data_IF_991574827906
#
_entry.id   IF_991574827906
#
_cell.length_a   1.000
_cell.length_b   1.000
_cell.length_c   1.000
_cell.angle_alpha   90.00
_cell.angle_beta   90.00
_cell.angle_gamma   90.00
#
_symmetry.space_group_name_H-M   'P 1'
#
loop_
_entity.id
_entity.type
_entity.pdbx_description
1 polymer ?
#
# COMPACT_ATOMS: atom_id res chain seq x y z
N UNK A 1 5.22 -19.26 19.05
CA UNK A 1 5.13 -20.72 18.40
C UNK A 1 5.67 -20.30 16.52
N UNK A 2 7.01 -20.96 16.29
CA UNK A 2 7.29 -20.52 14.69
C UNK A 2 6.22 -21.32 13.68
N UNK A 3 5.32 -20.62 12.78
CA UNK A 3 4.88 -21.99 11.95
C UNK A 3 6.36 -22.21 10.98
N UNK A 4 6.85 -23.55 10.88
CA UNK A 4 7.79 -24.03 9.88
C UNK A 4 6.75 -24.48 8.97
N UNK A 5 7.79 -23.54 8.08
CA UNK A 5 7.34 -23.40 6.68
C UNK A 5 6.80 -24.77 5.79
N UNK A 6 5.49 -24.87 5.41
CA UNK A 6 5.36 -25.70 4.31
C UNK A 6 5.94 -24.05 3.11
N UNK A 7 7.02 -24.77 2.59
CA UNK A 7 7.53 -23.90 1.36
C UNK A 7 6.40 -23.31 0.67
N UNK A 8 6.24 -22.01 0.19
CA UNK A 8 4.83 -21.86 -1.15
C UNK A 8 6.00 -22.68 -2.68
N UNK A 9 4.75 -23.61 -2.85
CA UNK A 9 4.47 -24.39 -4.06
C UNK A 9 3.99 -23.39 -5.03
N UNK A 10 4.64 -22.83 -5.95
CA UNK A 10 4.41 -22.20 -7.04
C UNK A 10 3.38 -23.05 -8.02
N UNK A 11 3.49 -24.10 -8.38
CA UNK A 11 3.13 -25.16 -9.23
C UNK A 11 1.54 -25.25 -8.43
N UNK A 12 1.22 -25.75 -7.15
CA UNK A 12 -0.07 -25.72 -6.41
C UNK A 12 -0.91 -24.40 -6.47
N UNK A 13 0.35 -23.11 -6.42
CA UNK A 13 -0.54 -21.79 -6.39
C UNK A 13 -0.99 -21.56 -7.98
N UNK A 14 -0.31 -21.53 -8.59
CA UNK A 14 -1.07 -21.47 -10.25
C UNK A 14 -2.08 -22.15 -10.69
N UNK A 15 -1.79 -24.05 -10.36
CA UNK A 15 -3.23 -25.02 -10.47
C UNK A 15 -4.53 -24.47 -10.12
N UNK A 16 -3.76 -23.97 -8.51
CA UNK A 16 -5.39 -23.42 -7.80
C UNK A 16 -6.19 -21.77 -8.83
N UNK A 17 -5.24 -21.31 -9.25
CA UNK A 17 -5.52 -20.16 -10.11
C UNK A 17 -6.10 -20.34 -11.21
N UNK A 18 -5.43 -21.38 -12.15
CA UNK A 18 -6.21 -21.55 -13.14
C UNK A 18 -7.47 -22.03 -13.75
N UNK A 19 -8.17 -22.53 -12.09
CA UNK A 19 -9.26 -23.14 -12.36
C UNK A 19 -10.53 -22.16 -12.28
N UNK A 20 -10.42 -21.82 -11.49
CA UNK A 20 -11.26 -20.45 -10.89
C UNK A 20 -11.18 -18.69 -11.87
N UNK A 21 -10.13 -18.38 -12.43
CA UNK A 21 -10.02 -17.58 -13.64
C UNK A 21 -10.67 -17.48 -14.76
N UNK A 22 -11.58 -17.27 -14.90
CA UNK A 22 -11.80 -17.05 -16.37
C UNK A 22 -11.10 -16.17 -17.03
N UNK A 23 -10.62 -16.76 -18.33
CA UNK A 23 -9.53 -15.48 -19.12
C UNK A 23 -10.18 -14.10 -19.51
N UNK A 24 -9.67 -12.71 -18.84
CA UNK A 24 -10.53 -11.88 -18.92
C UNK A 24 -10.24 -11.60 -20.27
N UNK A 25 -11.21 -11.04 -21.32
CA UNK A 25 -10.72 -10.12 -22.34
C UNK A 25 -10.81 -8.42 -22.38
N UNK A 26 -10.15 -8.03 -20.81
CA UNK A 26 -10.30 -6.98 -20.71
C UNK A 26 -8.74 -5.93 -21.46
N UNK A 27 -9.13 -4.89 -22.12
CA UNK A 27 -7.66 -4.42 -22.93
C UNK A 27 -7.63 -3.30 -22.31
N UNK A 28 -6.36 -2.59 -22.57
CA UNK A 28 -5.32 -2.55 -22.92
C UNK A 28 -4.11 -4.28 -22.21
N UNK A 29 -3.74 -4.98 -22.62
CA UNK A 29 -2.96 -5.75 -22.22
C UNK A 29 -1.53 -5.00 -21.78
N UNK A 30 -0.89 -3.94 -22.27
CA UNK A 30 0.20 -3.25 -22.18
C UNK A 30 -0.14 -2.00 -22.30
N UNK A 31 0.45 -1.10 -21.40
CA UNK A 31 0.42 0.48 -21.22
C UNK A 31 1.64 0.86 -21.33
N UNK A 32 2.07 1.52 -22.42
CA UNK A 32 3.25 2.47 -22.57
C UNK A 32 3.59 3.69 -21.35
N UNK A 33 4.94 3.54 -21.22
CA UNK A 33 4.99 4.44 -20.29
C UNK A 33 4.75 6.12 -20.63
N UNK A 34 5.08 6.21 -21.07
CA UNK A 34 4.39 7.55 -22.22
C UNK A 34 2.24 8.00 -21.61
N UNK A 35 2.00 6.76 -21.76
CA UNK A 35 0.34 6.66 -21.20
C UNK A 35 -0.01 6.84 -19.92
N UNK A 36 1.39 7.00 -19.04
CA UNK A 36 1.15 7.11 -17.93
C UNK A 36 0.65 8.56 -17.11
N UNK A 37 -0.15 8.22 -16.69
CA UNK A 37 -1.57 9.63 -16.01
C UNK A 37 -0.58 10.46 -15.17
N UNK A 38 0.25 11.32 -15.17
CA UNK A 38 0.77 12.05 -13.89
C UNK A 38 -0.12 12.69 -13.15
N UNK A 39 0.33 13.04 -12.12
CA UNK A 39 -0.27 13.79 -10.80
C UNK A 39 0.96 14.55 -9.91
N UNK A 40 1.03 15.73 -10.69
CA UNK A 40 2.37 16.65 -10.11
C UNK A 40 2.39 16.48 -8.43
N UNK A 41 3.35 16.78 -7.75
CA UNK A 41 3.78 17.06 -6.54
C UNK A 41 2.58 17.69 -6.28
N UNK A 42 2.14 17.99 -4.70
CA UNK A 42 1.64 19.07 -4.11
C UNK A 42 0.03 18.42 -4.00
N UNK A 43 -0.07 17.72 -4.68
CA UNK A 43 -1.86 16.88 -4.65
C UNK A 43 -1.54 16.07 -3.73
N UNK A 44 -2.93 16.37 -2.53
CA UNK A 44 -2.99 16.10 -1.23
C UNK A 44 -1.98 15.79 -0.93
N UNK A 45 -0.82 17.28 -0.35
CA UNK A 45 0.29 17.32 0.25
C UNK A 45 1.19 16.21 0.37
N UNK A 46 1.31 15.71 -0.51
CA UNK A 46 2.68 14.83 -1.00
C UNK A 46 3.26 15.25 -1.83
N UNK A 47 4.98 15.55 -1.60
CA UNK A 47 5.64 16.53 -2.35
C UNK A 47 6.72 15.69 -3.60
N UNK A 48 5.69 14.14 -3.47
CA UNK A 48 6.46 13.02 -4.28
C UNK A 48 5.23 13.38 -5.98
N UNK A 49 6.07 12.81 -6.83
CA UNK A 49 5.69 13.06 -7.85
C UNK A 49 4.76 11.15 -8.62
N UNK A 50 3.25 11.40 -9.02
CA UNK A 50 3.28 9.50 -9.14
C UNK A 50 2.81 10.01 -10.63
N UNK A 51 2.61 8.57 -11.28
CA UNK A 51 2.48 8.60 -12.50
C UNK A 51 2.12 7.13 -12.73
N UNK A 52 0.28 7.33 -12.88
CA UNK A 52 -0.36 6.34 -12.61
C UNK A 52 -0.76 5.38 -13.69
N UNK A 53 -0.92 4.29 -13.87
CA UNK A 53 -1.11 3.29 -14.60
C UNK A 53 -2.66 3.23 -15.00
N UNK A 54 -3.89 4.08 -14.52
CA UNK A 54 -5.29 4.07 -14.45
C UNK A 54 -5.84 3.28 -15.85
N UNK A 55 -5.14 3.70 -16.95
CA UNK A 55 -6.09 2.44 -18.13
C UNK A 55 -5.66 1.23 -18.04
N UNK A 56 -4.73 0.25 -17.40
CA UNK A 56 -4.92 -0.80 -17.41
C UNK A 56 -6.31 -1.54 -16.40
N UNK A 57 -6.86 -3.08 -16.96
CA UNK A 57 -7.90 -3.14 -16.28
C UNK A 57 -7.77 -4.29 -15.28
N UNK A 58 -6.66 -3.36 -14.55
CA UNK A 58 -6.55 -4.00 -13.24
C UNK A 58 -7.75 -4.15 -12.27
N UNK A 59 -8.36 -5.27 -11.93
CA UNK A 59 -9.62 -5.10 -11.05
C UNK A 59 -9.47 -5.05 -9.35
N UNK A 60 -8.28 -5.37 -9.01
CA UNK A 60 -7.76 -5.56 -7.57
C UNK A 60 -6.91 -4.94 -7.00
N UNK A 61 -5.88 -4.25 -7.83
CA UNK A 61 -4.58 -3.48 -7.40
C UNK A 61 -4.64 -2.37 -8.05
N UNK A 62 -3.90 -1.33 -7.99
CA UNK A 62 -3.52 -0.27 -8.30
C UNK A 62 -1.79 0.01 -8.69
N UNK A 63 -1.55 0.35 -10.29
CA UNK A 63 -0.53 0.33 -10.47
C UNK A 63 0.50 1.85 -10.48
N UNK A 64 1.15 2.59 -9.58
CA UNK A 64 2.11 3.69 -10.37
C UNK A 64 3.59 3.89 -10.39
N UNK A 65 4.02 4.47 -10.63
CA UNK A 65 5.69 4.96 -10.73
C UNK A 65 5.45 5.89 -9.40
N UNK A 66 6.56 6.18 -8.25
CA UNK A 66 6.19 7.13 -7.60
C UNK A 66 7.70 7.68 -7.38
N UNK A 67 8.16 9.34 -7.31
CA UNK A 67 9.46 10.04 -7.80
C UNK A 67 9.70 10.93 -6.28
N UNK A 68 10.52 10.61 -5.74
CA UNK A 68 10.94 11.05 -4.86
C UNK A 68 11.97 11.64 -4.97
N UNK A 69 11.88 13.33 -5.18
CA UNK A 69 13.38 14.23 -4.86
C UNK A 69 14.69 14.15 -4.12
N UNK A 70 15.48 14.80 -4.75
CA UNK A 70 16.67 14.20 -3.52
C UNK A 70 16.70 15.31 -2.49
N UNK A 71 16.98 14.49 -1.54
CA UNK A 71 16.69 15.13 0.20
C UNK A 71 14.84 15.39 0.92
N UNK A 72 14.13 14.79 -0.07
CA UNK A 72 12.75 14.80 0.12
C UNK A 72 12.12 13.07 0.83
N UNK A 73 10.84 13.91 0.71
CA UNK A 73 10.06 12.23 1.55
C UNK A 73 8.79 12.99 0.92
N UNK A 74 8.25 11.47 0.95
CA UNK A 74 6.39 11.57 1.28
C UNK A 74 5.83 11.69 2.19
N UNK A 75 4.20 12.43 2.06
CA UNK A 75 4.18 12.62 3.72
C UNK A 75 3.87 11.45 4.10
N UNK A 76 3.69 11.52 5.87
CA UNK A 76 3.34 10.78 7.04
C UNK A 76 1.93 10.33 6.70
N UNK A 77 1.99 9.34 6.11
CA UNK A 77 0.17 8.90 6.06
C UNK A 77 0.11 7.42 6.48
N UNK A 78 -1.33 7.39 6.51
CA UNK A 78 -2.13 5.97 6.62
C UNK A 78 -2.85 5.11 6.01
N UNK A 79 -3.50 4.15 5.73
CA UNK A 79 -4.65 3.78 4.88
C UNK A 79 -4.49 2.28 4.94
N UNK A 80 -5.54 1.41 4.64
CA UNK A 80 -5.85 0.25 4.69
C UNK A 80 -5.88 -0.90 3.90
N UNK A 81 -5.19 -0.05 2.32
CA UNK A 81 -4.78 -0.58 1.60
C UNK A 81 -3.25 -1.14 1.95
N UNK A 82 -2.64 -2.46 1.65
CA UNK A 82 -1.29 -3.13 1.33
C UNK A 82 -0.49 -2.67 0.43
N UNK A 83 0.32 -2.01 0.94
CA UNK A 83 1.15 -1.21 -0.55
C UNK A 83 3.00 -2.05 -0.60
N UNK A 84 3.30 -2.51 -1.42
CA UNK A 84 4.35 -2.76 -2.16
C UNK A 84 5.37 -2.29 -3.05
N UNK A 85 6.44 -1.42 -2.63
CA UNK A 85 7.12 -0.88 -3.67
C UNK A 85 8.21 -1.39 -3.84
N UNK A 86 8.41 -1.24 -4.89
CA UNK A 86 9.92 -2.33 -5.47
C UNK A 86 11.10 -0.90 -6.10
N UNK A 87 11.84 -1.20 -5.58
CA UNK A 87 12.89 0.31 -5.59
C UNK A 87 13.13 0.32 -7.23
N UNK A 88 13.31 1.21 -7.31
CA UNK A 88 14.03 0.52 -9.29
C UNK A 88 14.96 1.52 -9.06
N UNK A 89 15.26 2.63 -8.37
CA UNK A 89 16.89 3.63 -8.60
C UNK A 89 16.55 4.35 -7.36
N UNK A 90 17.49 4.73 -6.85
CA UNK A 90 18.28 5.30 -5.38
C UNK A 90 18.26 4.53 -4.37
N UNK A 91 18.36 5.25 -3.20
CA UNK A 91 18.34 4.92 -1.45
C UNK A 91 17.57 5.98 -0.89
N UNK A 92 17.18 5.19 0.36
CA UNK A 92 16.56 5.66 1.27
C UNK A 92 15.96 5.06 2.58
N UNK A 93 15.37 5.77 3.86
CA UNK A 93 14.63 4.71 4.49
C UNK A 93 12.88 4.99 4.34
N UNK A 94 12.76 4.24 5.42
CA UNK A 94 10.74 4.56 5.70
C UNK A 94 11.03 4.21 6.99
N UNK A 95 10.08 5.60 7.56
CA UNK A 95 9.75 4.96 8.94
C UNK A 95 8.35 4.77 8.63
N UNK A 96 8.39 3.30 8.81
CA UNK A 96 6.96 2.42 9.54
C UNK A 96 6.36 2.26 11.03
N UNK A 97 5.65 2.80 11.43
CA UNK A 97 5.48 3.13 13.07
C UNK A 97 6.34 3.30 13.49
N UNK A 98 7.41 3.01 14.38
CA UNK A 98 8.43 2.92 15.00
C UNK A 98 9.30 2.30 14.59
N UNK A 99 9.94 1.56 13.74
CA UNK A 99 10.74 1.21 13.01
C UNK A 99 10.99 1.92 11.48
N UNK A 100 12.65 2.26 11.84
CA UNK A 100 13.02 2.67 10.82
C UNK A 100 14.18 1.63 9.52
N UNK A 101 13.46 1.28 8.77
CA UNK A 101 14.11 0.45 7.59
C UNK A 101 14.87 1.20 6.20
N UNK A 102 16.19 1.09 6.26
CA UNK A 102 16.83 1.44 4.78
C UNK A 102 16.52 -0.09 3.89
N UNK A 103 16.83 0.90 2.95
CA UNK A 103 16.18 0.16 1.64
C UNK A 103 17.19 0.87 0.01
N UNK A 104 17.46 0.49 -0.99
CA UNK A 104 18.00 0.88 -1.97
C UNK A 104 17.63 0.13 -3.26
N UNK A 105 18.25 0.13 -4.58
CA UNK A 105 17.84 -0.01 -5.63
C UNK A 105 17.12 -1.39 -6.09
N UNK A 106 16.70 -2.00 -6.06
CA UNK A 106 16.06 -3.79 -5.93
C UNK A 106 15.78 -3.97 -5.02
N UNK A 107 15.49 -3.69 -3.69
CA UNK A 107 14.73 -4.06 -2.66
C UNK A 107 13.29 -3.34 -2.70
N UNK A 108 12.53 -4.49 -1.92
CA UNK A 108 10.72 -4.57 -1.67
C UNK A 108 10.79 -3.70 -0.35
N UNK A 109 9.75 -2.46 -0.22
CA UNK A 109 8.93 -2.24 0.91
C UNK A 109 7.62 -2.65 1.43
N UNK A 110 7.41 -3.41 1.75
CA UNK A 110 6.04 -3.50 2.57
C UNK A 110 5.83 -2.66 3.41
N UNK A 111 4.88 -2.33 3.16
CA UNK A 111 3.74 -1.42 3.74
C UNK A 111 2.46 -2.00 4.18
N UNK A 112 2.49 -2.54 5.68
CA UNK A 112 0.85 -2.90 6.17
C UNK A 112 -0.24 -1.85 6.36
N UNK A 113 -1.79 -2.47 6.76
CA UNK A 113 -2.40 -1.78 6.72
C UNK A 113 -2.34 -0.98 8.08
N UNK A 114 -3.14 0.17 7.58
CA UNK A 114 -3.58 1.02 8.70
C UNK A 114 -2.38 1.38 9.58
N UNK A 115 -0.87 1.22 9.03
CA UNK A 115 0.33 1.72 9.63
C UNK A 115 0.76 3.18 9.19
N UNK A 116 1.01 4.27 10.30
CA UNK A 116 1.57 5.25 9.56
C UNK A 116 3.12 4.82 9.24
N UNK A 117 3.50 5.82 7.67
CA UNK A 117 4.58 5.59 7.01
C UNK A 117 5.20 6.56 6.54
N UNK A 118 6.28 6.69 6.25
CA UNK A 118 6.88 7.59 5.20
C UNK A 118 7.76 7.34 4.72
N UNK A 119 8.65 7.52 3.46
CA UNK A 119 9.62 7.26 2.61
C UNK A 119 10.37 8.32 2.76
N UNK A 120 11.92 8.14 2.81
CA UNK A 120 12.70 9.62 2.69
C UNK A 120 13.78 9.45 1.52
N UNK A 121 14.11 9.90 0.68
CA UNK A 121 15.18 10.02 0.01
C UNK A 121 16.05 10.53 0.27
N UNK A 122 17.24 9.48 0.96
CA UNK A 122 18.46 9.92 1.69
C UNK A 122 19.98 10.57 0.68
N UNK A 123 19.65 10.32 -0.26
CA UNK A 123 20.50 11.40 -1.94
C UNK A 123 20.07 12.61 -1.65
N UNK A 124 21.25 13.71 -1.38
CA UNK A 124 21.19 14.82 -1.90
C UNK A 124 21.32 14.84 -3.32
N UNK A 125 21.18 14.22 -4.77
CA UNK A 125 21.45 14.72 -5.68
C UNK A 125 20.61 13.76 -6.34
N UNK A 126 19.97 12.68 -6.25
CA UNK A 126 19.81 11.52 -6.84
C UNK A 126 18.35 11.22 -7.01
N UNK A 127 17.56 10.95 -7.81
CA UNK A 127 15.68 11.10 -7.27
C UNK A 127 15.57 9.70 -6.76
N UNK A 128 14.70 9.34 -6.22
CA UNK A 128 14.37 7.71 -5.56
C UNK A 128 13.27 7.65 -6.53
N UNK A 129 13.19 6.31 -7.37
CA UNK A 129 11.91 5.94 -8.22
C UNK A 129 11.32 4.45 -7.76
N UNK A 130 10.05 4.41 -7.19
CA UNK A 130 9.54 3.07 -7.04
C UNK A 130 8.30 3.04 -7.73
N UNK A 131 8.28 1.23 -8.09
CA UNK A 131 7.25 1.12 -9.23
C UNK A 131 6.19 0.48 -7.26
N UNK A 132 5.01 1.06 -7.36
CA UNK A 132 4.15 0.75 -6.28
C UNK A 132 3.30 0.39 -7.16
N UNK A 133 2.60 -1.18 -5.90
CA UNK A 133 1.64 -1.53 -5.94
C UNK A 133 1.04 -2.18 -5.45
N UNK A 134 -0.58 -1.53 -5.07
CA UNK A 134 -1.37 -1.69 -4.16
C UNK A 134 -3.20 -1.93 -4.16
N UNK A 135 -3.77 -2.67 -3.12
CA UNK A 135 -5.02 -3.15 -3.23
C UNK A 135 -6.14 -2.22 -3.58
N UNK A 136 -5.60 -1.37 -3.31
CA UNK A 136 -6.63 0.03 -3.70
C UNK A 136 -7.83 -0.09 -3.97
N UNK A 137 -8.08 -0.58 -5.29
CA UNK A 137 -8.87 -1.11 -6.22
C UNK A 137 -10.18 -1.88 -5.25
N UNK A 138 -9.19 -3.07 -5.08
CA UNK A 138 -10.01 -3.87 -4.09
C UNK A 138 -11.07 -3.33 -2.76
N UNK A 139 -10.48 -2.62 -2.20
CA UNK A 139 -11.15 -1.83 -0.97
C UNK A 139 -11.63 -0.32 -1.16
N UNK A 140 -11.60 -0.21 -2.24
CA UNK A 140 -12.67 0.61 -2.84
C UNK A 140 -13.95 -0.03 -3.52
N UNK A 141 -13.80 -0.90 -4.34
CA UNK A 141 -15.01 -1.63 -4.79
C UNK A 141 -15.61 -2.24 -3.38
N UNK A 142 -15.17 -3.02 -2.47
CA UNK A 142 -15.84 -3.09 -1.49
C UNK A 142 -16.42 -2.42 -0.56
N UNK A 143 -16.17 -0.57 -0.58
CA UNK A 143 -16.50 0.14 0.33
C UNK A 143 -15.96 0.36 1.51
N UNK A 144 -14.97 0.27 1.33
CA UNK A 144 -14.13 0.01 2.90
C UNK A 144 -12.71 0.40 3.09
N UNK A 145 -11.91 1.40 2.04
CA UNK A 145 -10.98 2.23 1.98
C UNK A 145 -11.24 3.64 2.56
N UNK A 146 -9.92 3.90 3.59
CA UNK A 146 -9.95 4.42 4.20
C UNK A 146 -8.58 5.07 4.31
N UNK A 147 -8.19 6.57 4.46
CA UNK A 147 -6.85 7.42 4.15
C UNK A 147 -6.87 7.95 4.98
N UNK A 148 -5.49 8.39 5.85
CA UNK A 148 -4.94 10.01 6.33
C UNK A 148 -3.46 9.96 6.27
N UNK A 149 -3.75 11.76 6.08
CA UNK A 149 -1.99 12.40 5.91
C UNK A 149 -1.65 12.90 6.85
N UNK A 150 -0.83 12.86 7.43
CA UNK A 150 -0.41 14.20 8.41
C UNK A 150 0.35 14.85 7.78
N UNK A 151 0.83 15.00 6.53
CA UNK A 151 1.75 15.90 6.44
C UNK A 151 3.04 15.66 6.64
N UNK A 152 4.30 16.80 6.74
CA UNK A 152 5.36 16.46 7.04
C UNK A 152 5.73 16.38 7.81
N UNK A 153 5.52 15.36 8.84
CA UNK A 153 5.65 15.27 10.75
C UNK A 153 6.31 13.95 10.43
N UNK A 154 6.50 13.13 12.26
CA UNK A 154 6.85 12.43 12.78
C UNK A 154 5.52 11.09 12.92
N UNK A 155 6.31 9.82 13.46
CA UNK A 155 4.78 9.43 13.54
C UNK A 155 4.30 9.67 15.04
N UNK A 156 5.07 10.72 16.02
CA UNK A 156 4.16 10.87 17.17
C UNK A 156 3.52 11.97 17.09
N UNK A 157 3.71 12.96 16.19
CA UNK A 157 3.43 13.95 15.53
C UNK A 157 2.19 13.56 15.33
N UNK A 158 1.99 12.71 14.16
CA UNK A 158 0.58 12.31 13.34
C UNK A 158 -0.32 11.27 14.19
N UNK A 159 0.41 10.46 15.50
CA UNK A 159 -0.83 9.97 15.99
C UNK A 159 -1.18 11.35 17.24
N UNK A 160 -0.38 12.19 17.69
CA UNK A 160 -1.21 13.07 18.27
C UNK A 160 -2.07 13.69 18.01
N UNK A 161 -2.04 13.65 16.18
CA UNK A 161 -2.92 14.13 15.17
C UNK A 161 -4.47 13.64 15.04
N UNK A 162 -3.99 12.18 14.93
CA UNK A 162 -4.75 11.70 14.54
C UNK A 162 -5.19 10.12 15.61
N UNK A 163 -5.36 10.78 16.90
CA UNK A 163 -5.50 9.24 18.26
C UNK A 163 -6.39 8.61 17.58
N UNK A 164 -5.83 7.38 18.11
CA UNK A 164 -6.63 5.82 17.61
C UNK A 164 -8.38 6.38 18.38
N UNK A 165 -9.63 6.04 17.62
CA UNK A 165 -10.49 6.07 18.89
C UNK A 165 -10.42 4.54 19.24
N UNK A 166 -10.95 4.16 20.35
CA UNK A 166 -10.54 3.02 21.44
C UNK A 166 -11.45 2.03 20.23
N UNK A 167 -11.17 1.25 19.80
CA UNK A 167 -11.37 -0.16 18.66
C UNK A 167 -13.37 -0.21 19.35
N UNK A 168 -14.22 0.11 18.95
CA UNK A 168 -15.35 -0.23 18.84
C UNK A 168 -15.36 -1.66 18.60
N UNK A 169 -15.39 -2.23 20.07
CA UNK A 169 -15.74 -3.68 20.46
C UNK A 169 -17.11 -3.85 19.55
N UNK A 170 -16.48 -5.13 18.33
CA UNK A 170 -18.10 -5.09 17.57
C UNK A 170 -18.53 -5.61 18.65
N UNK A 171 -19.71 -4.92 18.94
CA UNK A 171 -20.94 -5.30 20.03
C UNK A 171 -20.76 -7.13 20.16
N UNK A 172 -20.63 -8.05 20.58
CA UNK A 172 -21.06 -9.30 20.29
C UNK A 172 -22.64 -9.62 20.64
N UNK A 173 -23.73 -9.17 19.70
CA UNK A 173 -24.94 -8.83 19.76
C UNK A 173 -25.10 -10.24 20.96
N UNK A 174 -25.88 -9.82 21.84
CA UNK A 174 -25.77 -11.16 23.26
C UNK A 174 -26.67 -12.23 22.37
N UNK A 175 -26.16 -13.26 21.82
CA UNK A 175 -27.09 -14.37 21.33
C UNK A 175 -28.27 -14.02 22.33
N UNK A 176 -29.35 -14.45 22.23
CA UNK A 176 -30.55 -14.97 23.03
C UNK A 176 -30.71 -16.39 23.49
N UNK A 177 -30.61 -16.74 24.73
CA UNK A 177 -30.37 -17.53 25.41
C UNK A 177 -31.83 -18.24 24.76
N UNK A 178 -31.02 -19.37 23.73
CA UNK A 178 -32.31 -20.59 23.81
C UNK A 178 -32.74 -21.15 24.78
N UNK A 179 -33.78 -21.09 25.55
CA UNK A 179 -33.90 -21.55 26.74
C UNK A 179 -34.69 -22.68 26.23
N UNK A 180 -34.10 -24.14 26.71
CA UNK A 180 -34.91 -25.17 27.16
C UNK A 180 -36.13 -25.40 26.94
N UNK A 181 -36.95 -25.90 25.50
CA UNK A 181 -38.00 -26.60 25.56
C UNK A 181 -38.16 -27.80 25.94
N UNK A 182 -37.96 -28.63 26.81
CA UNK A 182 -38.74 -29.86 27.10
C UNK A 182 -39.46 -29.91 27.27
#
# INVERSE_FOLDING_TARGET
>A
MALAGAGFDMADFLGTISDTVRPGTARPAVMHAAELEALPAGQVHNPTTLAVAGRLPTATFELFRQTIPPGQSSDMQRHYHETVHYVIAGRGHSDIEDDKEAWAAGDFIYTPPWTWHRHYNDSATEAVEFLTIENSRLLQALGITRRQSAGLCTVAEARARFPEEPAARPGLAAQPDLEDQS
#
